data_IF_264438376855
#
_entry.id   IF_264438376855
#
_cell.length_a   1.000
_cell.length_b   1.000
_cell.length_c   1.000
_cell.angle_alpha   90.00
_cell.angle_beta   90.00
_cell.angle_gamma   90.00
#
_symmetry.space_group_name_H-M   'P 1'
#
loop_
_entity.id
_entity.type
_entity.pdbx_description
1 polymer ?
#
# COMPACT_ATOMS: atom_id res chain seq x y z
N UNK A 1 -14.39 12.94 1.86
CA UNK A 1 -13.83 11.87 2.17
C UNK A 1 -14.35 10.44 2.49
N UNK A 2 -13.51 9.91 1.36
CA UNK A 2 -14.06 8.85 0.55
C UNK A 2 -14.13 7.54 2.75
N UNK A 3 -15.04 6.45 1.96
CA UNK A 3 -15.00 5.67 2.78
C UNK A 3 -14.79 4.01 2.87
N UNK A 4 -14.41 3.50 3.70
CA UNK A 4 -14.48 2.16 3.60
C UNK A 4 -15.63 1.45 3.73
N UNK A 5 -15.40 -0.12 2.77
CA UNK A 5 -17.13 -1.04 2.79
C UNK A 5 -17.83 -1.00 4.03
N UNK A 6 -17.20 -0.56 5.14
CA UNK A 6 -17.72 -0.80 6.34
C UNK A 6 -18.56 0.49 6.79
N UNK A 7 -18.02 1.68 5.99
CA UNK A 7 -18.67 3.15 5.99
C UNK A 7 -17.52 4.13 6.98
N UNK A 8 -16.47 3.49 7.15
CA UNK A 8 -14.96 3.86 8.00
C UNK A 8 -14.29 5.19 6.88
N UNK A 9 -14.22 5.70 7.41
CA UNK A 9 -13.25 6.86 6.40
C UNK A 9 -11.85 6.36 6.48
N UNK A 10 -11.72 6.25 5.00
CA UNK A 10 -9.88 6.61 4.44
C UNK A 10 -9.22 7.20 4.68
N UNK A 11 -9.52 8.78 5.08
CA UNK A 11 -8.37 9.77 5.75
C UNK A 11 -8.21 10.78 4.25
N UNK A 12 -9.05 10.24 3.16
CA UNK A 12 -8.88 11.06 1.92
C UNK A 12 -9.88 11.59 1.11
N UNK A 13 -9.71 12.71 0.48
CA UNK A 13 -10.87 12.85 -0.85
C UNK A 13 -10.86 12.16 -1.98
N UNK A 14 -9.39 11.98 -2.36
CA UNK A 14 -9.31 11.49 -3.65
C UNK A 14 -8.06 10.53 -3.64
N UNK A 15 -8.42 9.20 -3.54
CA UNK A 15 -7.53 8.06 -3.80
C UNK A 15 -6.41 8.50 -4.79
N UNK A 16 -6.88 8.77 -5.73
CA UNK A 16 -6.02 8.76 -6.98
C UNK A 16 -4.60 10.28 -6.88
N UNK A 17 -5.09 10.94 -5.56
CA UNK A 17 -4.08 11.66 -5.09
C UNK A 17 -2.24 11.05 -4.73
N UNK A 18 -2.98 9.96 -4.26
CA UNK A 18 -1.85 9.09 -3.88
C UNK A 18 -1.25 7.44 -4.05
N UNK A 19 -2.22 7.75 -5.83
CA UNK A 19 -2.00 6.76 -6.42
C UNK A 19 -0.22 6.71 -7.21
N UNK A 20 0.13 5.79 -7.46
CA UNK A 20 2.09 6.08 -7.97
C UNK A 20 2.37 4.84 -9.35
N UNK A 21 3.21 4.64 -9.33
CA UNK A 21 3.49 3.93 -10.48
C UNK A 21 2.66 2.65 -10.76
N UNK A 22 2.34 2.00 -11.67
CA UNK A 22 1.28 0.89 -11.43
C UNK A 22 2.24 -0.76 -11.42
N UNK A 23 1.43 -0.87 -10.47
CA UNK A 23 2.31 -2.59 -10.03
C UNK A 23 2.72 -3.65 -10.86
N UNK A 24 2.02 -3.45 -12.32
CA UNK A 24 2.38 -4.13 -13.21
C UNK A 24 3.01 -3.19 -14.00
N UNK A 25 3.47 -2.41 -14.57
CA UNK A 25 4.69 -1.68 -15.09
C UNK A 25 6.02 -2.47 -14.67
N UNK A 26 6.78 -3.06 -15.78
CA UNK A 26 7.75 -3.57 -15.72
C UNK A 26 9.08 -2.21 -15.92
N UNK A 27 10.25 -2.77 -15.53
CA UNK A 27 11.07 -1.34 -15.56
C UNK A 27 11.67 -0.82 -17.16
N UNK A 28 11.44 -2.04 -18.23
CA UNK A 28 11.22 -1.95 -19.46
C UNK A 28 9.94 -1.32 -20.40
N UNK A 29 8.77 -0.87 -19.66
CA UNK A 29 7.66 -0.43 -19.91
C UNK A 29 6.65 -1.27 -20.43
N UNK A 30 6.76 -2.43 -20.02
CA UNK A 30 5.96 -3.35 -20.02
C UNK A 30 5.24 -3.96 -19.66
N UNK A 31 4.17 -4.29 -19.63
CA UNK A 31 2.32 -5.08 -18.77
C UNK A 31 3.04 -6.26 -18.35
N UNK A 32 3.34 -6.38 -16.96
CA UNK A 32 3.03 -7.51 -16.72
C UNK A 32 2.06 -8.63 -16.21
N UNK A 33 0.76 -7.91 -16.14
CA UNK A 33 0.01 -8.38 -16.02
C UNK A 33 -0.89 -8.88 -17.59
N UNK A 34 -0.91 -8.61 -18.64
CA UNK A 34 -0.76 -8.82 -19.94
C UNK A 34 0.20 -10.37 -20.48
N UNK A 35 1.79 -9.97 -19.81
CA UNK A 35 2.44 -11.09 -19.77
C UNK A 35 1.95 -12.43 -19.15
N UNK A 36 1.80 -12.40 -18.03
CA UNK A 36 2.09 -13.28 -17.13
C UNK A 36 0.52 -13.91 -16.76
N UNK A 37 -0.88 -13.09 -16.88
CA UNK A 37 -1.82 -13.09 -17.02
C UNK A 37 -2.75 -13.21 -18.10
N UNK A 38 -2.43 -13.86 -19.05
CA UNK A 38 -3.17 -13.47 -20.22
C UNK A 38 -4.53 -14.30 -20.30
N UNK A 39 -4.85 -15.16 -20.01
CA UNK A 39 -5.89 -15.98 -19.19
C UNK A 39 -7.30 -14.94 -18.52
N UNK A 40 -6.42 -14.37 -17.60
CA UNK A 40 -7.77 -13.43 -16.56
C UNK A 40 -7.82 -12.27 -17.25
N UNK A 41 -7.67 -11.83 -18.54
CA UNK A 41 -8.48 -10.89 -19.57
C UNK A 41 -7.69 -11.57 -20.47
N UNK A 42 -8.20 -12.01 -21.56
CA UNK A 42 -7.77 -12.53 -23.07
C UNK A 42 -8.00 -11.14 -23.47
N UNK A 43 -8.79 -10.55 -23.53
CA UNK A 43 -9.17 -9.08 -25.07
C UNK A 43 -7.98 -8.13 -24.37
N UNK A 44 -7.59 -7.51 -23.60
CA UNK A 44 -6.91 -6.93 -22.81
C UNK A 44 -5.50 -7.26 -23.36
N UNK A 45 -5.20 -8.61 -22.88
CA UNK A 45 -3.78 -8.89 -23.09
C UNK A 45 -3.98 -9.44 -24.64
N UNK A 46 -4.66 -9.46 -25.23
CA UNK A 46 -4.61 -9.47 -27.20
C UNK A 46 -4.42 -8.15 -27.30
N UNK A 47 -5.16 -7.25 -26.67
CA UNK A 47 -4.81 -5.38 -27.36
C UNK A 47 -3.29 -4.85 -26.85
N UNK A 48 -2.79 -5.61 -25.44
CA UNK A 48 -1.48 -5.15 -24.88
C UNK A 48 -0.70 -5.78 -26.23
N UNK A 49 -0.66 -6.92 -26.50
CA UNK A 49 0.25 -7.89 -27.70
C UNK A 49 0.23 -6.94 -29.08
N UNK A 50 -0.80 -6.45 -29.29
CA UNK A 50 -0.52 -6.24 -30.41
C UNK A 50 -0.10 -4.19 -30.17
N UNK A 51 0.34 -4.01 -29.52
CA UNK A 51 1.22 -2.79 -28.77
C UNK A 51 2.12 -3.32 -28.12
N UNK A 52 3.01 -4.06 -28.22
CA UNK A 52 4.09 -4.83 -27.99
C UNK A 52 4.30 -4.77 -26.32
N UNK A 53 3.32 -4.90 -25.96
CA UNK A 53 2.73 -4.99 -24.55
C UNK A 53 3.15 -3.92 -23.58
N UNK A 54 3.07 -2.70 -24.40
CA UNK A 54 2.93 -0.88 -23.40
C UNK A 54 2.20 -1.53 -22.43
N UNK A 55 2.45 -0.66 -21.27
CA UNK A 55 1.41 -0.71 -20.19
C UNK A 55 0.98 0.72 -20.73
N UNK A 56 -0.15 0.44 -20.30
CA UNK A 56 -1.60 1.83 -20.54
C UNK A 56 -0.83 2.88 -19.40
N UNK A 57 -0.74 2.23 -18.73
CA UNK A 57 -0.51 3.09 -16.78
C UNK A 57 1.48 3.80 -17.01
N UNK A 58 2.27 3.42 -17.84
CA UNK A 58 3.35 3.93 -18.02
C UNK A 58 3.73 5.49 -17.93
N UNK A 59 2.75 5.87 -18.67
CA UNK A 59 2.90 7.14 -19.21
C UNK A 59 2.49 8.29 -17.84
N UNK A 60 3.54 9.26 -17.70
CA UNK A 60 3.17 10.40 -16.29
C UNK A 60 1.61 10.77 -16.42
N UNK A 61 1.24 11.26 -17.81
CA UNK A 61 -0.03 11.93 -18.15
C UNK A 61 -1.48 11.40 -17.87
N UNK A 62 -1.57 10.50 -16.98
CA UNK A 62 -2.45 10.00 -16.51
C UNK A 62 -3.31 8.82 -17.60
N UNK A 63 -2.83 8.39 -18.67
CA UNK A 63 -3.39 6.92 -19.37
C UNK A 63 -3.79 5.89 -18.03
N UNK A 64 -2.93 5.61 -16.73
CA UNK A 64 -3.74 4.57 -15.69
C UNK A 64 -4.54 4.42 -15.67
N UNK A 65 -5.50 5.96 -15.78
CA UNK A 65 -6.98 5.93 -15.49
C UNK A 65 -7.79 4.65 -16.59
N UNK A 66 -7.55 4.67 -17.59
CA UNK A 66 -7.92 4.08 -18.87
C UNK A 66 -7.18 2.38 -18.96
N UNK A 67 -6.72 2.16 -17.36
CA UNK A 67 -6.20 0.91 -17.29
C UNK A 67 -7.08 0.12 -16.43
N UNK A 68 -7.86 -0.94 -17.08
CA UNK A 68 -9.05 -1.46 -16.02
C UNK A 68 -8.09 -2.48 -14.64
N UNK A 69 -6.19 -2.89 -15.44
CA UNK A 69 -5.78 -3.52 -14.23
C UNK A 69 -4.82 -3.11 -13.70
N UNK A 70 -5.14 -1.55 -13.41
CA UNK A 70 -4.23 0.04 -12.79
C UNK A 70 -4.63 -0.70 -11.30
N UNK A 71 -3.09 -0.73 -10.41
CA UNK A 71 -3.03 -1.05 -9.55
C UNK A 71 -1.67 -0.43 -8.74
N UNK A 72 -1.55 0.85 -7.46
CA UNK A 72 -0.85 1.16 -7.35
C UNK A 72 -1.00 0.80 -5.63
N UNK A 73 -0.33 -0.05 -5.13
CA UNK A 73 0.33 -0.61 -3.94
C UNK A 73 1.27 0.06 -3.22
N UNK A 74 1.48 0.05 -1.83
CA UNK A 74 2.44 0.76 -0.75
C UNK A 74 3.72 -0.51 -0.82
N UNK A 75 5.29 0.22 -1.07
CA UNK A 75 5.83 -0.95 -0.92
C UNK A 75 6.37 -1.17 0.56
N UNK A 76 5.77 -0.67 1.66
CA UNK A 76 5.43 -0.45 2.93
C UNK A 76 7.43 -0.03 3.47
N UNK A 77 7.70 0.76 2.94
CA UNK A 77 9.16 1.49 3.39
C UNK A 77 8.89 2.88 4.42
N UNK A 78 7.62 3.40 4.60
CA UNK A 78 7.17 4.66 5.16
C UNK A 78 6.11 4.85 5.36
N UNK A 79 5.34 5.57 6.83
CA UNK A 79 3.61 5.46 6.80
C UNK A 79 4.14 7.29 5.98
N UNK A 80 2.99 7.02 4.62
CA UNK A 80 2.75 8.56 4.38
C UNK A 80 2.10 9.38 5.13
N UNK A 81 1.79 9.60 6.54
CA UNK A 81 0.77 10.47 7.14
C UNK A 81 2.60 11.22 8.46
N UNK A 82 3.43 10.28 8.66
CA UNK A 82 4.26 10.38 9.47
C UNK A 82 5.40 10.66 9.34
N UNK A 83 6.10 9.73 8.24
CA UNK A 83 7.42 9.72 8.17
C UNK A 83 8.14 8.55 8.50
N UNK A 84 7.41 7.95 9.58
CA UNK A 84 7.96 6.55 10.25
C UNK A 84 8.40 5.22 9.15
N UNK A 85 9.63 4.97 9.31
CA UNK A 85 9.98 4.45 8.65
C UNK A 85 10.38 2.48 8.77
N UNK A 86 10.05 1.70 8.02
CA UNK A 86 9.84 0.74 8.41
C UNK A 86 11.01 -0.32 9.09
N UNK A 87 11.08 -0.87 9.75
CA UNK A 87 12.33 -1.62 10.57
C UNK A 87 11.64 -3.02 10.39
N UNK A 88 12.26 -3.93 9.55
CA UNK A 88 12.09 -5.43 8.78
C UNK A 88 13.13 -6.38 9.59
N UNK A 89 12.79 -7.50 10.61
CA UNK A 89 13.19 -8.33 11.37
C UNK A 89 13.27 -9.64 10.59
N UNK A 90 14.46 -9.88 9.97
CA UNK A 90 14.08 -11.41 9.46
C UNK A 90 13.74 -12.41 10.49
N UNK A 91 12.76 -13.14 9.83
CA UNK A 91 12.13 -14.36 11.23
C UNK A 91 11.86 -14.19 12.41
N UNK A 92 10.98 -12.73 12.56
CA UNK A 92 10.35 -12.10 13.56
C UNK A 92 9.29 -12.14 13.55
N UNK A 93 8.13 -12.38 13.96
CA UNK A 93 6.52 -12.78 13.96
C UNK A 93 5.79 -11.50 14.65
N UNK A 94 6.27 -10.63 14.72
CA UNK A 94 5.75 -9.62 15.32
C UNK A 94 5.21 -8.60 14.79
N UNK A 95 4.10 -8.26 14.91
CA UNK A 95 3.57 -7.20 14.32
C UNK A 95 4.51 -6.54 13.35
N UNK A 96 3.94 -6.05 12.31
CA UNK A 96 4.96 -4.74 11.61
C UNK A 96 4.38 -3.38 12.35
N UNK A 97 5.32 -2.82 11.91
CA UNK A 97 5.08 -1.39 12.23
C UNK A 97 4.19 -0.44 11.54
N UNK A 98 4.38 -0.74 9.81
CA UNK A 98 3.66 -0.42 8.93
C UNK A 98 2.48 -1.51 8.49
N UNK A 99 1.11 -1.10 8.27
CA UNK A 99 0.06 -1.92 7.72
C UNK A 99 -0.36 -0.81 6.57
N UNK A 100 -1.00 -1.91 5.31
CA UNK A 100 -1.32 -1.48 4.32
C UNK A 100 -2.59 -0.74 4.69
N UNK A 101 -2.74 0.06 4.18
CA UNK A 101 -4.21 0.92 4.60
C UNK A 101 -4.65 1.39 2.82
N UNK A 102 -6.14 0.33 2.57
CA UNK A 102 -6.68 0.56 1.38
C UNK A 102 -7.24 2.04 1.25
N UNK A 103 -6.80 2.99 0.47
CA UNK A 103 -8.03 3.99 -0.33
C UNK A 103 -8.83 3.43 -1.04
N UNK A 104 -8.88 2.99 -2.19
CA UNK A 104 -9.61 2.10 -2.81
C UNK A 104 -9.61 0.53 -3.00
N UNK A 105 -10.12 -0.30 -2.88
CA UNK A 105 -10.22 -1.69 -2.63
C UNK A 105 -10.22 -2.45 -3.99
N UNK A 106 -10.93 -1.92 -5.36
CA UNK A 106 -10.58 -2.69 -6.49
C UNK A 106 -12.33 -2.96 -6.29
N UNK A 107 -12.48 -3.34 -8.11
CA UNK A 107 -13.67 -4.21 -8.40
C UNK A 107 -13.75 -5.76 -8.20
N UNK A 108 -12.96 -5.79 -6.66
CA UNK A 108 -13.50 -7.83 -6.94
C UNK A 108 -14.22 -7.51 -5.28
N UNK A 109 -15.65 -8.05 -6.11
CA UNK A 109 -17.13 -8.23 -5.29
C UNK A 109 -16.44 -9.12 -4.31
N UNK A 110 -16.65 -8.50 -2.64
CA UNK A 110 -17.48 -9.32 -1.81
C UNK A 110 -18.22 -8.22 -1.10
N UNK A 111 -19.59 -8.10 -1.45
CA UNK A 111 -20.41 -7.05 -0.81
C UNK A 111 -21.96 -7.25 -0.92
N UNK A 112 -22.56 -8.34 -0.61
CA UNK A 112 -23.82 -8.19 -0.97
C UNK A 112 -24.15 -7.16 0.23
N UNK A 113 -24.26 -5.77 0.05
CA UNK A 113 -24.81 -4.31 0.52
C UNK A 113 -25.78 -3.92 -0.38
N UNK A 114 -26.89 -4.06 -0.08
CA UNK A 114 -28.22 -3.73 -0.31
C UNK A 114 -27.99 -2.72 -1.38
N UNK A 115 -28.66 -2.73 -2.85
CA UNK A 115 -28.75 -1.84 -3.24
C UNK A 115 -29.96 -1.02 -3.24
N UNK A 116 -29.55 0.35 -2.35
CA UNK A 116 -30.55 1.44 -2.42
C UNK A 116 -31.11 1.95 -3.92
N UNK A 117 -32.25 2.16 -3.70
CA UNK A 117 -32.90 2.31 -5.08
C UNK A 117 -33.16 3.54 -5.58
N UNK A 118 -32.70 4.57 -4.45
CA UNK A 118 -33.41 6.16 -4.27
C UNK A 118 -32.39 6.59 -4.57
N UNK A 119 -31.02 6.13 -4.84
CA UNK A 119 -29.34 7.21 -5.46
C UNK A 119 -29.49 7.71 -6.83
N UNK A 120 -30.21 8.95 -6.64
CA UNK A 120 -30.71 9.39 -7.98
C UNK A 120 -28.88 10.13 -7.70
N UNK A 121 -27.97 9.61 -8.31
CA UNK A 121 -27.21 10.07 -8.30
C UNK A 121 -26.59 9.71 -10.29
N UNK A 122 -26.20 10.83 -10.96
CA UNK A 122 -25.53 10.03 -12.23
C UNK A 122 -24.03 9.90 -11.72
N UNK A 123 -23.83 9.24 -11.27
CA UNK A 123 -22.25 8.22 -11.55
C UNK A 123 -22.20 7.06 -12.59
N UNK A 124 -21.90 7.45 -13.97
CA UNK A 124 -21.23 6.28 -14.91
C UNK A 124 -21.74 5.07 -14.55
N UNK A 125 -22.29 3.89 -14.89
CA UNK A 125 -21.33 2.67 -15.04
C UNK A 125 -19.98 2.77 -15.92
N UNK A 126 -19.43 1.73 -15.20
CA UNK A 126 -17.86 1.27 -15.87
C UNK A 126 -16.55 1.92 -15.29
N UNK A 127 -16.83 2.71 -14.52
CA UNK A 127 -15.47 3.25 -13.82
C UNK A 127 -14.27 2.16 -13.63
N UNK A 128 -13.67 2.00 -13.98
CA UNK A 128 -12.66 0.76 -12.90
C UNK A 128 -12.12 1.02 -11.89
N UNK A 129 -12.45 0.07 -10.88
CA UNK A 129 -11.90 0.20 -9.66
C UNK A 129 -10.71 -0.27 -9.38
N UNK A 130 -9.94 0.88 -9.34
CA UNK A 130 -8.58 0.51 -8.77
C UNK A 130 -8.21 -0.04 -7.68
N UNK A 131 -7.30 -0.74 -7.43
CA UNK A 131 -6.63 -1.19 -5.70
C UNK A 131 -5.44 -0.20 -5.57
N UNK A 132 -5.95 0.83 -4.69
CA UNK A 132 -4.81 2.10 -4.31
C UNK A 132 -4.64 1.63 -2.64
N UNK A 133 -3.75 1.32 -2.51
CA UNK A 133 -2.91 1.32 -1.21
C UNK A 133 -1.73 2.36 -0.59
N UNK A 134 -1.79 2.29 0.62
CA UNK A 134 -0.39 3.40 0.97
C UNK A 134 -0.04 2.78 2.34
N UNK A 135 1.22 2.84 3.27
CA UNK A 135 1.51 2.55 4.12
C UNK A 135 1.17 3.46 5.09
N UNK A 136 0.72 2.63 6.85
CA UNK A 136 0.93 3.56 7.73
C UNK A 136 1.44 2.75 9.01
N UNK A 137 1.41 4.18 9.64
CA UNK A 137 2.20 3.11 10.89
C UNK A 137 0.65 2.46 11.53
N UNK A 138 0.64 2.02 12.21
CA UNK A 138 -0.20 1.37 13.32
C UNK A 138 -1.23 2.17 14.01
N UNK A 139 -0.15 2.80 14.29
CA UNK A 139 -0.42 4.13 15.57
C UNK A 139 -1.77 5.32 14.29
N UNK A 140 -1.19 5.64 13.39
CA UNK A 140 -1.85 6.71 12.22
C UNK A 140 -3.01 5.60 11.71
N UNK A 141 -2.52 4.41 11.36
CA UNK A 141 -3.72 3.47 10.63
C UNK A 141 -5.29 3.85 11.87
N UNK A 142 -4.32 3.48 12.76
CA UNK A 142 -5.68 3.69 13.94
C UNK A 142 -6.23 4.85 13.95
N UNK A 143 -5.62 5.92 14.18
CA UNK A 143 -6.35 7.32 14.29
C UNK A 143 -7.25 7.92 13.10
N UNK A 144 -6.88 6.81 11.94
CA UNK A 144 -7.71 7.73 10.58
C UNK A 144 -8.97 7.08 10.67
N UNK A 145 -9.17 5.79 11.33
CA UNK A 145 -10.67 4.89 11.38
C UNK A 145 -11.33 5.18 12.88
N UNK A 146 -10.40 5.62 13.67
CA UNK A 146 -11.10 5.67 14.96
C UNK A 146 -11.73 7.47 15.64
N UNK A 147 -11.08 8.45 14.59
CA UNK A 147 -10.72 10.08 14.76
C UNK A 147 -11.16 10.89 13.56
N UNK A 148 -11.37 10.75 12.63
CA UNK A 148 -11.14 10.82 11.10
C UNK A 148 -9.79 12.04 10.72
N UNK A 149 -9.07 11.30 11.43
CA UNK A 149 -7.52 11.85 10.92
C UNK A 149 -7.84 11.86 9.65
N UNK A 150 -6.99 13.26 8.54
CA UNK A 150 -6.21 12.82 7.37
C UNK A 150 -4.76 12.01 7.35
N UNK A 151 -4.86 11.54 6.18
CA UNK A 151 -3.17 11.24 5.39
C UNK A 151 -2.47 12.28 5.26
N UNK A 152 -3.21 13.38 4.37
CA UNK A 152 -2.15 14.66 4.28
C UNK A 152 -2.40 16.00 5.93
N UNK A 153 -2.65 15.07 6.98
CA UNK A 153 -2.15 15.91 7.81
C UNK A 153 -0.50 15.46 8.11
N UNK A 154 0.07 16.26 8.12
CA UNK A 154 1.57 16.78 8.19
C UNK A 154 1.46 16.70 9.78
N UNK A 155 2.04 15.23 10.24
CA UNK A 155 1.89 15.08 11.78
C UNK A 155 3.78 13.94 12.00
N UNK A 156 4.21 14.45 13.27
CA UNK A 156 4.85 13.92 14.03
C UNK A 156 5.06 12.08 14.19
N UNK A 157 5.60 11.09 14.32
CA UNK A 157 5.39 10.48 14.77
C UNK A 157 4.61 10.22 15.95
N UNK A 158 4.04 9.56 16.86
CA UNK A 158 3.33 9.25 18.03
C UNK A 158 4.92 8.84 18.88
N UNK A 159 4.93 9.36 20.08
CA UNK A 159 5.73 8.86 21.01
C UNK A 159 6.41 7.42 21.16
N UNK A 160 4.81 6.26 21.38
CA UNK A 160 5.28 5.35 21.32
C UNK A 160 5.54 4.75 19.45
N UNK A 161 5.03 5.00 18.50
CA UNK A 161 5.27 4.78 17.40
C UNK A 161 7.36 4.57 17.18
N UNK A 162 7.39 5.60 17.38
CA UNK A 162 8.85 6.37 17.56
C UNK A 162 9.91 5.38 18.30
N UNK A 163 8.90 4.89 19.71
CA UNK A 163 9.96 4.04 20.68
C UNK A 163 10.07 2.58 20.14
N UNK A 164 8.96 2.19 19.47
CA UNK A 164 8.85 0.54 18.98
C UNK A 164 9.73 0.55 17.89
N UNK A 165 10.12 1.54 16.60
CA UNK A 165 10.70 1.53 16.09
C UNK A 165 12.27 1.68 16.36
N UNK A 166 12.55 2.07 17.29
CA UNK A 166 13.84 2.30 17.95
C UNK A 166 13.94 1.08 18.66
N UNK A 167 13.42 0.27 19.45
CA UNK A 167 13.46 -0.86 19.70
C UNK A 167 13.61 -2.27 18.63
N UNK A 168 12.82 -2.23 17.53
CA UNK A 168 13.45 -3.23 16.34
C UNK A 168 14.45 -2.40 15.95
N UNK A 169 15.15 -1.42 15.67
CA UNK A 169 16.26 -1.05 15.38
C UNK A 169 17.75 -1.65 16.17
N UNK A 170 17.21 -1.41 17.51
CA UNK A 170 18.46 -2.00 18.29
C UNK A 170 18.48 -3.57 18.62
N UNK A 171 17.26 -4.14 18.31
CA UNK A 171 16.90 -5.87 17.55
C UNK A 171 17.76 -6.00 16.35
N UNK A 172 17.62 -5.28 15.60
CA UNK A 172 18.37 -5.46 14.20
C UNK A 172 19.50 -5.20 14.43
N UNK A 173 20.15 -4.09 15.29
CA UNK A 173 21.29 -3.93 15.49
C UNK A 173 22.53 -5.00 16.11
N UNK A 174 21.49 -5.81 16.98
CA UNK A 174 21.75 -6.87 17.81
C UNK A 174 22.22 -8.32 17.55
N UNK A 175 21.42 -8.73 15.97
CA UNK A 175 21.26 -9.83 15.61
C UNK A 175 22.61 -9.56 14.48
N UNK A 176 22.63 -8.60 13.89
CA UNK A 176 24.23 -8.39 13.02
C UNK A 176 25.72 -7.55 14.22
N UNK A 177 24.93 -8.03 15.76
CA UNK A 177 26.46 -7.41 16.52
C UNK A 177 27.38 -8.80 16.29
N UNK A 178 28.51 -8.87 16.17
CA UNK A 178 29.49 -9.40 16.30
C UNK A 178 30.54 -9.01 17.77
N UNK A 179 30.30 -9.90 18.51
CA UNK A 179 30.70 -10.21 19.83
C UNK A 179 32.14 -10.20 19.50
N UNK A 180 33.15 -9.97 20.26
CA UNK A 180 34.68 -9.58 19.98
C UNK A 180 34.91 -10.92 20.60
N UNK A 181 36.44 -11.35 20.45
CA UNK A 181 36.78 -12.53 21.33
C UNK A 181 36.95 -12.95 22.56
N UNK A 182 37.40 -11.08 23.14
CA UNK A 182 37.55 -10.63 24.53
C UNK A 182 36.28 -10.38 25.20
N UNK A 183 35.06 -10.21 24.94
CA UNK A 183 34.06 -10.44 25.20
C UNK A 183 33.64 -11.44 25.69
N UNK A 184 34.01 -12.15 24.57
CA UNK A 184 33.45 -13.56 24.61
C UNK A 184 34.10 -14.33 25.87
N UNK A 185 35.66 -14.26 26.00
CA UNK A 185 36.32 -14.88 27.50
C UNK A 185 35.43 -14.18 28.37
N UNK A 186 35.03 -12.71 28.48
CA UNK A 186 34.52 -12.18 29.62
C UNK A 186 33.38 -12.67 30.21
N UNK A 187 32.32 -13.13 29.33
CA UNK A 187 31.33 -13.70 29.88
C UNK A 187 31.34 -14.96 29.82
N UNK A 188 32.62 -16.41 29.67
CA UNK A 188 32.40 -17.56 30.17
C UNK A 188 33.04 -17.72 31.12
N UNK A 189 33.74 -16.43 31.85
CA UNK A 189 34.38 -16.40 32.68
C UNK A 189 34.15 -16.51 33.92
N UNK A 190 32.30 -15.99 34.47
CA UNK A 190 31.55 -15.61 35.25
C UNK A 190 31.08 -16.94 35.99
#
# INVERSE_FOLDING_TARGET
MEETPTGTPVGVDDPYEHAGLCDHLTDDGRCRFALTRAGDDPEFSAARRAADYDCVAAEEDRQFRDCPHYRSTTDGRECVRCGLEAVRIAHDDSRPLLEEHHLSYGGGGDGVGRADPDANGSGGADEPSHEITVALCRWCHAKIHRSFARIDDGVEPDPEAFAAREERRAKEASEFGFSTARERRESDGS
#
